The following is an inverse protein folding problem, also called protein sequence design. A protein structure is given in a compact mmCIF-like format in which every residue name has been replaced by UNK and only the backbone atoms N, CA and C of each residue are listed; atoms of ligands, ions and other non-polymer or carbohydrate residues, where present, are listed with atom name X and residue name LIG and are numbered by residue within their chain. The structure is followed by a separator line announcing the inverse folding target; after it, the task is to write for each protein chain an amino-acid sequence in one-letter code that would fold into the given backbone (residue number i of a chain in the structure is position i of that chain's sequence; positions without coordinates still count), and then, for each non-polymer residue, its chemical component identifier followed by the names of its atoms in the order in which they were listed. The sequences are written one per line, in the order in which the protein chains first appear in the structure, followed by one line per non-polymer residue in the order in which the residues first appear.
data_IF_984838735587
#
_entry.id   IF_984838735587
#
_cell.length_a   1.000
_cell.length_b   1.000
_cell.length_c   1.000
_cell.angle_alpha   90.00
_cell.angle_beta   90.00
_cell.angle_gamma   90.00
#
_symmetry.space_group_name_H-M   'P 1'
#
loop_
_entity.id
_entity.type
_entity.pdbx_description
1 polymer ?
#
# COMPACT_ATOMS: atom_id res chain seq x y z
N UNK A 1 -29.73 -0.98 37.02
CA UNK A 1 -28.99 -2.19 37.06
C UNK A 1 -30.00 -3.26 35.97
N UNK A 2 -29.43 -3.19 34.44
CA UNK A 2 -28.19 -3.38 34.10
C UNK A 2 -27.84 -3.00 32.71
N UNK A 3 -26.65 -3.29 32.54
CA UNK A 3 -25.99 -3.18 31.06
C UNK A 3 -26.69 -2.59 29.80
N UNK A 4 -26.29 -1.61 29.27
CA UNK A 4 -24.81 -1.29 27.95
C UNK A 4 -25.08 -2.08 26.65
N UNK A 5 -24.82 -0.85 26.17
CA UNK A 5 -24.06 -0.90 25.00
C UNK A 5 -24.71 -2.11 23.72
N UNK A 6 -25.50 -1.70 23.34
CA UNK A 6 -25.76 -2.29 21.33
C UNK A 6 -25.42 -0.77 20.62
N UNK A 7 -23.90 -0.40 21.17
CA UNK A 7 -23.26 0.56 19.99
C UNK A 7 -23.38 0.07 18.61
N UNK A 8 -23.79 0.54 17.54
CA UNK A 8 -23.84 0.57 15.90
C UNK A 8 -22.31 -0.22 16.09
N UNK A 9 -21.73 -1.23 15.89
CA UNK A 9 -20.63 -1.39 14.93
C UNK A 9 -20.82 -0.90 13.82
N UNK A 10 -19.92 0.42 13.61
CA UNK A 10 -20.03 1.10 12.65
C UNK A 10 -19.11 0.18 11.31
N UNK A 11 -19.98 0.00 10.43
CA UNK A 11 -19.79 -1.02 9.08
C UNK A 11 -19.23 0.38 8.33
N UNK A 12 -18.01 0.89 8.70
CA UNK A 12 -17.20 1.39 7.66
C UNK A 12 -15.90 1.80 7.84
N UNK A 13 -14.74 1.44 8.09
CA UNK A 13 -13.48 1.63 8.44
C UNK A 13 -12.66 0.53 7.98
N UNK A 14 -12.94 0.26 6.76
CA UNK A 14 -11.76 -0.68 5.81
C UNK A 14 -10.37 0.39 5.54
N UNK A 15 -9.73 -1.07 5.50
CA UNK A 15 -7.96 -0.47 5.45
C UNK A 15 -7.98 -0.64 4.02
N UNK A 16 -7.90 0.78 3.42
CA UNK A 16 -8.19 0.93 2.01
C UNK A 16 -6.41 1.11 1.38
N UNK A 17 -6.15 0.52 0.33
CA UNK A 17 -4.93 0.61 -0.11
C UNK A 17 -5.11 1.36 -1.26
N UNK A 18 -4.47 1.87 -1.62
CA UNK A 18 -4.09 3.06 -2.60
C UNK A 18 -2.49 3.18 -3.15
N UNK A 19 -2.56 3.21 -4.37
CA UNK A 19 -1.40 3.44 -5.50
C UNK A 19 -1.08 4.97 -5.81
N UNK A 20 -0.20 5.69 -6.00
CA UNK A 20 0.03 7.17 -7.03
C UNK A 20 0.16 6.57 -8.47
N UNK A 21 -0.11 7.43 -8.97
CA UNK A 21 0.23 7.77 -10.57
C UNK A 21 1.31 7.37 -11.09
N UNK A 22 2.00 7.64 -10.75
CA UNK A 22 3.74 7.40 -11.27
C UNK A 22 3.92 5.77 -10.78
N UNK A 23 3.05 5.54 -9.30
CA UNK A 23 3.53 3.97 -9.21
C UNK A 23 2.82 3.01 -9.89
N UNK A 24 1.92 3.72 -10.35
CA UNK A 24 0.98 2.72 -11.45
C UNK A 24 1.18 2.45 -12.80
N UNK A 25 1.96 3.39 -13.05
CA UNK A 25 2.78 3.61 -14.87
C UNK A 25 3.95 2.87 -14.76
N UNK A 26 4.25 2.35 -13.45
CA UNK A 26 5.47 1.80 -13.07
C UNK A 26 4.98 0.34 -12.59
N UNK A 27 4.38 -0.27 -12.22
CA UNK A 27 3.88 -1.40 -11.92
C UNK A 27 3.34 -1.85 -12.73
N UNK A 28 2.49 -0.63 -14.16
CA UNK A 28 2.20 -1.79 -15.68
C UNK A 28 3.31 -2.07 -16.12
N UNK A 29 4.52 -1.25 -16.32
CA UNK A 29 5.68 -1.91 -16.87
C UNK A 29 6.27 -2.87 -16.49
N UNK A 30 6.02 -3.24 -14.95
CA UNK A 30 6.81 -4.50 -14.43
C UNK A 30 5.82 -5.50 -14.81
N UNK A 31 4.97 -5.40 -14.98
CA UNK A 31 4.17 -6.61 -14.77
C UNK A 31 3.25 -6.76 -13.25
N UNK A 32 3.29 -6.04 -12.18
CA UNK A 32 2.84 -6.41 -11.04
C UNK A 32 1.32 -5.71 -11.11
N UNK A 33 0.60 -7.02 -10.55
CA UNK A 33 -0.96 -6.87 -10.81
C UNK A 33 -1.19 -6.06 -9.22
N UNK A 34 -2.62 -5.81 -9.53
CA UNK A 34 -3.49 -5.04 -8.30
C UNK A 34 -2.88 -6.43 -7.31
N UNK A 35 -3.72 -7.75 -7.53
CA UNK A 35 -3.36 -9.02 -6.44
C UNK A 35 -2.47 -9.25 -5.95
N UNK A 36 -1.24 -9.02 -6.42
CA UNK A 36 0.19 -8.73 -5.81
C UNK A 36 0.07 -7.82 -4.62
N UNK A 37 -0.33 -6.37 -5.04
CA UNK A 37 0.00 -5.66 -4.31
C UNK A 37 -1.08 -5.65 -2.75
N UNK A 38 -2.39 -5.99 -3.35
CA UNK A 38 -3.20 -6.51 -2.28
C UNK A 38 -2.64 -7.88 -1.08
N UNK A 39 -2.23 -8.85 -1.57
CA UNK A 39 -1.32 -9.44 -1.03
C UNK A 39 -0.39 -9.29 -0.13
N UNK A 40 0.54 -7.78 -0.65
CA UNK A 40 1.21 -7.70 -0.08
C UNK A 40 0.92 -6.50 1.22
N UNK A 41 0.24 -5.82 0.96
CA UNK A 41 -1.11 -5.24 1.78
C UNK A 41 -1.52 -6.33 3.40
N UNK A 42 -1.58 -6.92 2.61
CA UNK A 42 -2.34 -8.37 3.28
C UNK A 42 -0.89 -8.66 4.71
N UNK A 43 0.08 -9.27 4.04
CA UNK A 43 1.36 -9.31 5.05
C UNK A 43 0.96 -8.25 6.09
N UNK A 44 1.66 -7.06 5.35
CA UNK A 44 1.48 -5.78 6.48
C UNK A 44 0.58 -5.57 7.47
N UNK A 45 -0.52 -6.15 7.54
CA UNK A 45 -1.90 -6.05 8.17
C UNK A 45 -1.80 -7.11 8.94
N UNK A 46 -1.13 -8.40 8.89
CA UNK A 46 -0.64 -9.51 9.47
C UNK A 46 0.20 -9.13 10.40
N UNK A 47 1.48 -8.04 10.20
CA UNK A 47 2.29 -7.75 10.98
C UNK A 47 3.73 -9.06 10.36
N UNK A 48 3.52 -9.37 9.56
CA UNK A 48 4.73 -10.09 9.30
C UNK A 48 5.70 -9.51 8.20
N UNK A 49 5.85 -7.99 7.52
CA UNK A 49 6.59 -8.23 6.61
C UNK A 49 7.36 -7.16 7.50
N UNK A 50 8.70 -6.92 6.45
CA UNK A 50 9.98 -6.13 7.48
C UNK A 50 9.42 -4.64 7.60
N UNK A 51 9.74 -3.69 8.77
CA UNK A 51 9.28 -2.58 8.87
C UNK A 51 10.90 -1.60 8.42
N UNK A 52 11.08 -0.59 7.82
CA UNK A 52 12.23 0.02 7.36
C UNK A 52 12.09 1.25 8.30
N UNK A 53 10.99 1.24 9.34
CA UNK A 53 10.88 2.63 10.76
C UNK A 53 10.07 3.45 9.60
N UNK A 54 9.28 4.71 10.62
CA UNK A 54 8.69 5.88 10.05
C UNK A 54 7.94 5.06 8.93
N UNK A 55 7.08 4.04 9.47
CA UNK A 55 5.88 3.49 8.24
C UNK A 55 6.06 3.16 6.85
N UNK A 56 7.55 2.77 6.67
CA UNK A 56 7.78 2.63 5.27
C UNK A 56 8.02 1.26 5.11
N UNK A 57 8.09 0.68 4.68
CA UNK A 57 7.89 -1.30 4.63
C UNK A 57 8.45 -1.23 3.18
N UNK A 58 9.41 -2.11 2.91
CA UNK A 58 10.15 -2.93 1.51
C UNK A 58 9.49 -4.40 1.05
N UNK A 59 9.12 -4.82 -0.01
CA UNK A 59 8.60 -5.85 -0.12
C UNK A 59 8.94 -6.34 -1.43
N UNK A 60 9.45 -7.44 -1.79
CA UNK A 60 9.98 -8.30 -3.19
C UNK A 60 8.81 -9.36 -2.90
N UNK A 61 8.21 -8.88 -4.70
CA UNK A 61 7.35 -9.28 -5.66
C UNK A 61 7.93 -10.43 -6.52
N UNK A 62 7.51 -11.81 -6.39
CA UNK A 62 7.79 -12.74 -7.56
C UNK A 62 8.47 -13.76 -6.79
N UNK A 63 8.95 -15.07 -7.45
CA UNK A 63 10.22 -15.11 -7.03
C UNK A 63 11.06 -15.23 -8.53
N UNK A 64 12.17 -14.55 -8.19
CA UNK A 64 13.72 -14.46 -8.91
C UNK A 64 13.55 -13.26 -10.18
N UNK A 65 12.38 -12.61 -10.21
CA UNK A 65 12.62 -11.39 -11.14
C UNK A 65 13.14 -9.77 -10.50
N UNK A 66 13.18 -9.93 -9.58
CA UNK A 66 13.82 -8.98 -8.69
C UNK A 66 13.26 -7.85 -8.68
N UNK A 67 11.54 -7.73 -8.40
CA UNK A 67 10.59 -6.98 -8.37
C UNK A 67 10.46 -6.48 -6.90
N UNK A 68 10.34 -5.34 -6.32
CA UNK A 68 10.67 -4.83 -5.29
C UNK A 68 9.75 -3.11 -5.28
N UNK A 69 8.77 -3.09 -4.51
CA UNK A 69 7.97 -2.33 -4.23
C UNK A 69 8.13 -1.45 -2.52
N UNK A 70 7.83 -0.39 -2.28
CA UNK A 70 7.54 0.01 -0.99
C UNK A 70 6.68 0.67 -0.61
N UNK A 71 6.09 0.10 0.48
CA UNK A 71 4.47 0.26 0.81
C UNK A 71 4.58 1.78 2.19
N UNK A 72 3.87 2.67 2.02
CA UNK A 72 3.89 3.33 3.43
C UNK A 72 1.62 3.11 4.11
N UNK A 73 2.57 2.92 5.15
CA UNK A 73 1.38 2.67 6.26
C UNK A 73 1.25 3.40 7.20
N UNK A 74 0.13 4.26 7.32
CA UNK A 74 -0.08 5.60 8.04
C UNK A 74 -1.78 5.37 8.31
N UNK A 75 -2.11 5.45 9.45
CA UNK A 75 -2.82 5.19 10.34
C UNK A 75 -3.79 4.25 9.82
N UNK A 76 -4.68 3.81 9.05
CA UNK A 76 -5.39 2.12 8.37
C UNK A 76 -4.93 2.04 7.24
N UNK A 77 -4.68 3.13 6.39
CA UNK A 77 -4.54 2.96 5.07
C UNK A 77 -2.74 2.59 4.60
N UNK A 78 -2.80 2.14 3.03
CA UNK A 78 -1.70 1.48 2.54
C UNK A 78 -1.80 2.19 1.25
N UNK A 79 -0.40 2.33 1.21
CA UNK A 79 -0.27 3.48 -0.03
C UNK A 79 1.53 2.92 -0.67
N UNK A 80 0.90 2.39 -1.86
CA UNK A 80 2.06 2.08 -3.34
C UNK A 80 2.46 3.02 -3.71
N UNK A 81 3.51 3.66 -3.15
CA UNK A 81 4.75 4.45 -3.56
C UNK A 81 5.96 4.51 -4.71
N UNK A 82 6.19 3.85 -4.66
CA UNK A 82 7.45 3.27 -5.27
C UNK A 82 7.80 1.65 -5.76
N UNK A 83 8.35 1.58 -7.29
CA UNK A 83 8.47 -0.19 -8.05
C UNK A 83 9.55 -0.15 -8.57
N UNK A 84 10.67 -0.93 -8.82
CA UNK A 84 11.80 -1.53 -9.30
C UNK A 84 11.96 -2.55 -9.35
N UNK A 85 13.01 -2.72 -10.81
CA UNK A 85 13.30 -4.09 -10.90
C UNK A 85 14.67 -4.18 -10.38
N UNK A 86 15.31 -5.67 -10.04
CA UNK A 86 16.30 -5.39 -9.94
C UNK A 86 16.97 -6.86 -8.99
N UNK A 87 17.79 -7.15 -9.92
CA UNK A 87 18.15 -8.86 -9.69
C UNK A 87 18.80 -8.62 -8.16
N UNK A 88 19.78 -7.40 -8.01
CA UNK A 88 20.57 -6.91 -6.91
C UNK A 88 19.65 -6.29 -5.87
N UNK A 89 19.59 -6.95 -4.66
CA UNK A 89 19.43 -6.66 -3.75
C UNK A 89 20.19 -4.92 -3.17
N UNK A 90 19.47 -3.75 -3.48
CA UNK A 90 20.34 -3.06 -2.93
C UNK A 90 19.83 -2.29 -1.84
N UNK A 91 20.50 -1.74 -0.66
CA UNK A 91 19.83 -1.11 0.41
C UNK A 91 19.48 0.37 -0.30
N UNK A 92 18.47 0.82 0.24
CA UNK A 92 17.89 2.19 0.41
C UNK A 92 19.01 2.83 1.08
N UNK A 93 19.25 3.95 0.21
CA UNK A 93 20.48 4.63 0.85
C UNK A 93 19.55 5.63 1.69
N UNK A 94 20.30 6.34 2.60
CA UNK A 94 20.05 6.91 3.91
C UNK A 94 18.90 8.48 3.17
N UNK A 95 19.44 9.02 2.65
CA UNK A 95 18.21 9.77 1.97
C UNK A 95 17.31 9.55 1.38
N UNK A 96 17.21 8.30 0.63
CA UNK A 96 16.20 7.73 -0.21
C UNK A 96 15.16 7.59 1.12
N UNK A 97 15.31 6.85 2.07
CA UNK A 97 14.63 6.06 3.41
C UNK A 97 13.97 7.52 4.14
N UNK A 98 14.58 8.29 4.53
CA UNK A 98 14.36 9.68 4.89
C UNK A 98 13.29 10.55 4.01
N UNK A 99 13.46 10.15 2.54
CA UNK A 99 12.64 11.14 1.53
C UNK A 99 11.12 10.30 1.87
N UNK A 100 11.21 8.92 1.44
CA UNK A 100 10.10 8.00 1.70
C UNK A 100 9.51 7.78 3.27
N UNK A 101 10.07 8.64 4.68
CA UNK A 101 9.48 8.56 5.85
C UNK A 101 8.56 10.34 5.56
N UNK A 102 9.09 11.27 4.90
CA UNK A 102 8.30 12.37 4.89
C UNK A 102 7.34 12.53 3.87
N UNK A 103 7.37 11.84 2.89
CA UNK A 103 6.49 11.11 2.18
C UNK A 103 5.11 10.57 2.86
N UNK A 104 5.51 9.81 3.73
CA UNK A 104 4.66 8.92 4.42
C UNK A 104 4.23 9.63 5.44
N UNK A 105 5.29 10.46 5.76
CA UNK A 105 4.47 11.80 6.97
C UNK A 105 3.27 12.82 6.20
N UNK A 106 3.34 13.38 5.32
CA UNK A 106 2.39 13.82 4.26
C UNK A 106 1.41 12.90 4.44
N UNK A 107 1.12 11.83 3.66
CA UNK A 107 -0.10 10.83 4.02
C UNK A 107 -0.76 10.65 4.75
N UNK A 108 0.09 10.72 6.16
CA UNK A 108 -0.44 10.74 7.30
C UNK A 108 -1.39 11.53 8.17
N UNK A 109 -1.41 12.62 7.22
CA UNK A 109 -2.27 14.02 7.48
C UNK A 109 -3.58 13.79 6.73
N UNK A 110 -3.88 13.33 5.65
CA UNK A 110 -5.05 13.05 5.02
C UNK A 110 -6.11 12.61 5.63
N UNK A 111 -7.14 13.06 5.67
CA UNK A 111 -8.56 12.50 6.17
C UNK A 111 -9.82 11.74 4.81
N UNK A 112 -10.20 11.10 4.86
CA UNK A 112 -10.83 10.38 4.49
C UNK A 112 -11.54 11.20 2.85
N UNK A 113 -11.97 12.38 3.21
CA UNK A 113 -12.49 13.54 2.65
C UNK A 113 -11.19 13.72 1.52
N UNK A 114 -10.50 13.99 1.88
CA UNK A 114 -8.92 14.27 0.92
C UNK A 114 -8.50 12.98 0.23
N UNK A 115 -8.60 11.93 1.01
CA UNK A 115 -8.31 10.83 0.23
C UNK A 115 -9.33 10.37 -1.18
N UNK A 116 -10.16 10.71 -0.81
CA UNK A 116 -11.52 10.85 -1.90
C UNK A 116 -11.46 11.77 -2.91
N UNK A 117 -11.27 12.96 -2.70
CA UNK A 117 -10.54 14.09 -3.38
C UNK A 117 -8.96 13.80 -4.32
N UNK A 118 -8.12 13.09 -3.56
CA UNK A 118 -7.12 12.55 -4.30
C UNK A 118 -7.31 11.14 -5.01
N UNK A 119 -8.15 10.50 -4.94
CA UNK A 119 -8.73 9.43 -5.86
C UNK A 119 -9.59 10.16 -6.95
N UNK A 120 -10.54 10.72 -6.77
CA UNK A 120 -11.48 12.14 -7.98
C UNK A 120 -10.67 12.58 -8.99
N UNK A 121 -9.32 13.51 -8.14
CA UNK A 121 -8.55 13.53 -8.86
C UNK A 121 -7.40 13.34 -9.80
N UNK A 122 -7.27 11.33 -9.61
CA UNK A 122 -6.67 10.79 -10.08
C UNK A 122 -5.23 10.95 -9.91
N UNK A 123 -4.77 11.67 -8.70
CA UNK A 123 -3.51 11.71 -7.86
C UNK A 123 -3.22 9.82 -7.49
N UNK A 124 -4.22 9.75 -6.39
CA UNK A 124 -4.32 8.53 -6.00
C UNK A 124 -5.15 7.85 -7.44
N UNK A 125 -5.08 6.27 -6.70
CA UNK A 125 -6.11 5.03 -7.68
C UNK A 125 -5.60 4.10 -6.49
N UNK A 126 -7.18 3.80 -5.85
CA UNK A 126 -7.53 2.79 -4.91
C UNK A 126 -7.49 1.77 -5.60
N UNK A 127 -6.68 0.55 -5.04
CA UNK A 127 -6.42 -1.03 -5.02
C UNK A 127 -7.95 -1.36 -4.62
N UNK A 128 -9.02 -2.42 -5.15
CA UNK A 128 -9.95 -2.91 -5.33
C UNK A 128 -9.55 -3.70 -5.17
N UNK A 129 -9.44 -4.72 -3.90
CA UNK A 129 -8.93 -6.18 -3.89
C UNK A 129 -10.07 -7.13 -5.08
N UNK A 130 -9.13 -7.68 -6.22
CA UNK A 130 -9.54 -8.08 -7.38
C UNK A 130 -10.56 -9.19 -6.83
N UNK A 131 -12.10 -9.22 -7.25
CA UNK A 131 -12.84 -10.18 -7.31
C UNK A 131 -12.21 -11.25 -8.62
N UNK A 132 -12.18 -12.37 -7.95
CA UNK A 132 -10.69 -13.59 -8.47
C UNK A 132 -11.83 -13.94 -9.74
N UNK A 133 -11.10 -13.31 -10.91
CA UNK A 133 -11.46 -13.86 -12.52
C UNK A 133 -10.95 -15.16 -12.10
N UNK A 134 -11.39 -16.29 -11.60
CA UNK A 134 -10.59 -17.31 -11.89
C UNK A 134 -10.49 -17.72 -13.48
N UNK A 135 -8.70 -17.27 -14.28
CA UNK A 135 -8.74 -18.04 -15.52
C UNK A 135 -9.03 -19.44 -15.57
N UNK A 136 -9.45 -19.86 -15.73
CA UNK A 136 -9.55 -21.49 -16.22
C UNK A 136 -8.24 -21.46 -17.39
N UNK A 137 -7.38 -22.20 -17.16
CA UNK A 137 -6.54 -22.53 -18.50
C UNK A 137 -6.29 -24.19 -17.81
#
# INVERSE_FOLDING_TARGET
MSDSSLSLVSNDGSQRLFKTRWFAAQAHTLGIADCELAAAAQLLRAGSAGSLGGGVWRKRLGRGDGREIILLKRNRHFFCVYARAGRAITDLRHDELRAFQEVAGEYANFGERELDALVASGVLMEIRAPEERRRKK
#
